data_IF_839858106779
#
_entry.id   IF_839858106779
#
_cell.length_a   1.000
_cell.length_b   1.000
_cell.length_c   1.000
_cell.angle_alpha   90.00
_cell.angle_beta   90.00
_cell.angle_gamma   90.00
#
_symmetry.space_group_name_H-M   'P 1'
#
loop_
_entity.id
_entity.type
_entity.pdbx_description
1 polymer ?
#
# COMPACT_ATOMS: atom_id res chain seq x y z
N UNK A 1 -34.32 16.05 -20.74
CA UNK A 1 -33.69 16.87 -20.28
C UNK A 1 -32.85 16.76 -19.08
N UNK A 2 -31.64 16.68 -19.52
CA UNK A 2 -30.73 15.57 -18.21
C UNK A 2 -30.24 16.84 -17.37
N UNK A 3 -30.64 17.33 -15.77
CA UNK A 3 -29.51 17.69 -15.25
C UNK A 3 -28.09 18.05 -15.41
N UNK A 4 -27.68 18.74 -16.12
CA UNK A 4 -26.11 18.91 -16.39
C UNK A 4 -26.01 19.45 -14.40
N UNK A 5 -25.49 18.35 -13.84
CA UNK A 5 -24.62 18.40 -12.49
C UNK A 5 -23.29 18.84 -13.25
N UNK A 6 -23.26 20.60 -12.72
CA UNK A 6 -21.79 21.14 -13.22
C UNK A 6 -20.45 19.99 -12.65
N UNK A 7 -19.95 18.99 -13.66
CA UNK A 7 -18.55 18.41 -13.55
C UNK A 7 -17.61 19.20 -13.18
N UNK A 8 -17.21 20.01 -12.46
CA UNK A 8 -16.16 20.83 -11.75
C UNK A 8 -15.10 19.78 -12.10
N UNK A 9 -14.19 20.52 -13.26
CA UNK A 9 -12.85 19.97 -12.65
C UNK A 9 -12.35 20.39 -12.17
N UNK A 10 -11.60 19.04 -11.21
CA UNK A 10 -10.75 19.28 -9.76
C UNK A 10 -9.35 20.24 -10.23
N UNK A 11 -9.12 21.24 -9.38
CA UNK A 11 -7.93 22.06 -9.77
C UNK A 11 -6.71 20.98 -9.67
N UNK A 12 -6.45 19.81 -9.30
CA UNK A 12 -5.80 18.91 -9.62
C UNK A 12 -5.71 18.38 -11.19
N UNK A 13 -6.72 18.12 -11.44
CA UNK A 13 -6.84 17.49 -12.85
C UNK A 13 -6.64 18.71 -13.87
N UNK A 14 -7.08 19.60 -13.54
CA UNK A 14 -6.80 21.06 -14.48
C UNK A 14 -5.24 21.34 -14.49
N UNK A 15 -3.85 21.07 -13.67
CA UNK A 15 -3.28 21.15 -13.51
C UNK A 15 -2.43 20.38 -13.97
N UNK A 16 -2.99 19.39 -14.21
CA UNK A 16 -1.94 17.77 -14.37
C UNK A 16 -2.20 18.14 -16.01
N UNK A 17 -3.59 18.75 -16.63
CA UNK A 17 -3.39 18.79 -18.26
C UNK A 17 -3.18 20.22 -18.74
N UNK A 18 -3.11 21.02 -18.07
CA UNK A 18 -2.50 22.44 -18.33
C UNK A 18 -0.84 22.34 -19.45
N UNK A 19 -0.09 21.58 -18.70
CA UNK A 19 1.30 21.65 -19.92
C UNK A 19 1.23 20.34 -21.27
N UNK A 20 0.04 19.98 -21.23
CA UNK A 20 0.02 18.92 -22.78
C UNK A 20 -1.19 19.92 -23.72
N UNK A 21 -2.00 20.80 -22.92
CA UNK A 21 -2.95 21.79 -23.70
C UNK A 21 -1.90 22.69 -24.27
N UNK A 22 -1.07 23.56 -23.50
CA UNK A 22 -0.17 24.41 -23.53
C UNK A 22 1.02 24.29 -25.01
N UNK A 23 1.53 22.72 -24.77
CA UNK A 23 1.81 22.20 -26.03
C UNK A 23 1.32 22.20 -27.42
N UNK A 24 -0.08 21.71 -26.80
CA UNK A 24 -1.02 21.61 -28.31
C UNK A 24 -1.13 22.90 -29.05
N UNK A 25 -0.90 24.52 -28.54
CA UNK A 25 -1.46 24.99 -28.78
C UNK A 25 -3.14 25.94 -29.49
N UNK A 26 -3.78 25.05 -28.45
CA UNK A 26 -5.38 25.02 -28.81
C UNK A 26 -5.91 26.45 -28.24
N UNK A 27 -6.80 26.53 -28.59
CA UNK A 27 -7.68 28.06 -28.37
C UNK A 27 -7.43 27.55 -27.03
N UNK A 28 -8.59 29.04 -26.02
CA UNK A 28 -8.62 28.28 -24.64
C UNK A 28 -10.11 28.02 -24.66
N UNK A 29 -11.07 28.17 -25.66
CA UNK A 29 -12.39 28.20 -25.52
C UNK A 29 -12.12 26.07 -25.83
N UNK A 30 -11.65 25.78 -26.99
CA UNK A 30 -11.23 24.49 -27.31
C UNK A 30 -10.58 23.65 -26.44
N UNK A 31 -9.36 24.27 -25.54
CA UNK A 31 -8.75 23.86 -24.19
C UNK A 31 -9.67 23.80 -23.33
N UNK A 32 -10.55 24.58 -22.58
CA UNK A 32 -12.01 24.18 -22.12
C UNK A 32 -12.93 22.98 -21.70
N UNK A 33 -13.17 23.36 -23.54
CA UNK A 33 -14.12 21.78 -23.95
C UNK A 33 -13.81 20.53 -23.72
N UNK A 34 -12.80 20.57 -24.41
CA UNK A 34 -11.78 19.15 -24.13
C UNK A 34 -11.52 18.47 -23.01
N UNK A 35 -11.18 19.51 -22.02
CA UNK A 35 -11.11 19.20 -20.35
C UNK A 35 -12.29 18.83 -20.14
N UNK A 36 -13.77 19.95 -20.29
CA UNK A 36 -14.93 19.05 -19.40
C UNK A 36 -15.20 17.60 -19.78
N UNK A 37 -15.37 17.26 -21.27
CA UNK A 37 -15.61 16.60 -21.97
C UNK A 37 -14.64 15.00 -21.26
N UNK A 38 -13.10 15.46 -21.23
CA UNK A 38 -12.56 14.16 -20.91
C UNK A 38 -13.39 14.36 -19.52
N UNK A 39 -13.64 15.08 -18.14
CA UNK A 39 -14.12 14.49 -17.34
C UNK A 39 -15.22 13.98 -16.88
N UNK A 40 -16.00 14.45 -18.10
CA UNK A 40 -17.54 13.61 -17.60
C UNK A 40 -17.23 12.34 -18.76
N UNK A 41 -16.62 11.44 -19.26
CA UNK A 41 -15.77 10.90 -19.73
C UNK A 41 -16.08 9.15 -18.72
N UNK A 42 -15.76 9.65 -17.83
CA UNK A 42 -15.08 8.68 -16.63
C UNK A 42 -16.87 8.31 -16.42
N UNK A 43 -17.87 8.88 -16.28
CA UNK A 43 -19.49 8.68 -15.56
C UNK A 43 -20.25 7.40 -16.69
N UNK A 44 -20.91 7.01 -16.05
CA UNK A 44 -21.99 6.13 -16.89
C UNK A 44 -22.66 6.67 -17.90
N UNK A 45 -22.30 5.84 -19.06
CA UNK A 45 -22.58 6.83 -20.50
C UNK A 45 -22.04 8.13 -21.00
N UNK A 46 -20.55 8.36 -20.26
CA UNK A 46 -19.62 9.18 -21.12
C UNK A 46 -19.50 9.36 -22.16
N UNK A 47 -19.29 10.78 -22.68
CA UNK A 47 -18.52 10.62 -24.28
C UNK A 47 -17.41 9.64 -24.46
N UNK A 48 -17.16 9.25 -25.44
CA UNK A 48 -16.09 8.46 -26.28
C UNK A 48 -14.87 9.27 -26.50
N UNK A 49 -13.76 8.78 -26.92
CA UNK A 49 -13.02 9.45 -27.18
C UNK A 49 -12.87 10.07 -28.80
N UNK A 50 -14.03 8.93 -29.38
CA UNK A 50 -14.06 9.78 -31.04
C UNK A 50 -15.66 10.52 -30.79
N UNK A 51 -16.39 10.81 -29.83
CA UNK A 51 -17.28 11.63 -29.65
C UNK A 51 -16.26 13.16 -29.51
N UNK A 52 -15.26 12.87 -27.91
CA UNK A 52 -15.15 14.17 -27.90
C UNK A 52 -13.78 14.92 -28.71
N UNK A 53 -13.32 13.93 -29.79
CA UNK A 53 -12.69 14.09 -31.38
C UNK A 53 -13.40 14.82 -32.02
N UNK A 54 -14.14 14.45 -32.10
CA UNK A 54 -15.31 14.95 -33.15
C UNK A 54 -15.50 16.22 -32.54
N UNK A 55 -16.09 16.19 -31.86
CA UNK A 55 -16.98 18.02 -30.73
C UNK A 55 -16.16 18.83 -31.03
N UNK A 56 -14.57 18.74 -30.38
CA UNK A 56 -13.59 19.14 -30.07
C UNK A 56 -12.57 19.42 -31.63
N UNK A 57 -13.03 19.02 -32.89
CA UNK A 57 -12.17 19.11 -33.90
C UNK A 57 -10.48 18.65 -33.70
N UNK A 58 -11.09 17.75 -33.11
CA UNK A 58 -9.22 16.98 -32.80
C UNK A 58 -9.00 16.07 -33.68
N UNK A 59 -7.99 15.17 -33.66
CA UNK A 59 -7.55 13.83 -33.83
C UNK A 59 -7.91 12.99 -32.49
N UNK A 60 -8.68 11.76 -33.13
CA UNK A 60 -8.42 10.88 -31.73
C UNK A 60 -7.82 10.55 -30.74
N UNK A 61 -6.15 10.54 -31.72
CA UNK A 61 -5.09 10.09 -31.06
C UNK A 61 -4.51 11.82 -29.64
N UNK A 62 -4.81 12.80 -30.61
CA UNK A 62 -4.73 14.00 -29.43
C UNK A 62 -5.27 13.92 -28.47
N UNK A 63 -6.80 13.82 -28.38
CA UNK A 63 -7.69 13.19 -27.39
C UNK A 63 -7.44 12.20 -26.02
N UNK A 64 -6.98 11.15 -26.89
CA UNK A 64 -6.47 9.74 -26.18
C UNK A 64 -5.39 9.99 -25.61
N UNK A 65 -4.06 11.13 -25.81
CA UNK A 65 -3.10 11.55 -25.01
C UNK A 65 -3.40 12.15 -24.27
N UNK A 66 -4.94 13.31 -23.96
CA UNK A 66 -5.28 14.01 -23.63
C UNK A 66 -5.83 13.05 -22.18
N UNK A 67 -6.60 12.44 -22.85
CA UNK A 67 -7.33 11.50 -21.58
C UNK A 67 -6.65 10.27 -20.97
N UNK A 68 -4.85 9.86 -21.55
CA UNK A 68 -4.38 9.42 -20.09
C UNK A 68 -3.12 10.13 -19.73
N UNK A 69 -3.07 11.80 -19.80
CA UNK A 69 -2.94 12.25 -18.78
C UNK A 69 -3.74 13.03 -17.74
N UNK A 70 -4.74 13.21 -18.18
CA UNK A 70 -6.00 13.20 -17.29
C UNK A 70 -6.33 12.21 -16.42
N UNK A 71 -6.23 10.48 -17.00
CA UNK A 71 -6.85 9.75 -15.89
C UNK A 71 -5.58 8.60 -16.28
N UNK A 72 -4.24 8.93 -15.92
CA UNK A 72 -3.35 7.96 -15.50
C UNK A 72 -4.08 6.67 -15.26
N UNK A 73 -3.37 5.71 -16.11
CA UNK A 73 -3.34 4.05 -15.51
C UNK A 73 -1.99 4.08 -14.83
N UNK A 74 -2.64 3.94 -14.28
CA UNK A 74 -1.44 3.80 -12.11
C UNK A 74 -1.64 2.57 -12.98
N UNK A 75 -0.81 1.71 -13.42
CA UNK A 75 -0.18 0.20 -13.19
C UNK A 75 -0.24 -0.44 -12.21
N UNK A 76 -1.50 -0.75 -11.57
CA UNK A 76 -1.28 -1.08 -9.53
C UNK A 76 0.26 -1.60 -9.65
N UNK A 77 0.90 -0.90 -8.60
CA UNK A 77 2.46 -1.04 -8.04
C UNK A 77 1.92 -2.37 -7.56
N UNK A 78 2.99 -3.54 -8.13
CA UNK A 78 3.07 -4.92 -7.98
C UNK A 78 4.11 -5.12 -6.59
N UNK A 79 3.12 -5.76 -5.50
CA UNK A 79 3.55 -6.01 -4.52
C UNK A 79 4.12 -6.83 -4.02
N UNK A 80 5.45 -7.29 -2.59
CA UNK A 80 5.99 -8.29 -2.56
C UNK A 80 4.65 -8.85 -1.32
N UNK A 81 4.15 -9.80 -1.31
CA UNK A 81 3.21 -10.83 -0.22
C UNK A 81 3.85 -10.52 0.69
N UNK A 82 2.70 -10.34 1.55
CA UNK A 82 3.44 -10.05 3.21
C UNK A 82 2.86 -10.81 4.44
N UNK A 83 3.28 -11.17 5.35
CA UNK A 83 2.59 -11.82 6.69
C UNK A 83 2.76 -11.28 7.76
N UNK A 84 1.36 -10.68 8.21
CA UNK A 84 1.83 -10.00 9.76
C UNK A 84 1.89 -10.94 10.79
N UNK A 85 3.04 -11.10 11.23
CA UNK A 85 3.52 -11.67 12.76
C UNK A 85 3.52 -10.18 14.12
N UNK A 86 1.96 -10.75 14.78
CA UNK A 86 1.58 -9.90 16.01
C UNK A 86 1.22 -11.08 17.31
N UNK A 87 1.38 -10.25 18.00
CA UNK A 87 1.19 -10.67 19.36
C UNK A 87 -0.55 -10.92 19.87
N UNK A 88 -1.05 -11.40 20.52
CA UNK A 88 -2.71 -11.32 20.35
C UNK A 88 -3.07 -9.62 21.43
N UNK A 89 -2.67 -9.17 22.18
CA UNK A 89 -2.81 -7.57 22.78
C UNK A 89 -2.90 -6.58 21.39
N UNK A 90 -2.03 -6.99 20.39
CA UNK A 90 -1.46 -5.81 19.19
C UNK A 90 -3.30 -6.37 18.14
N UNK A 91 -3.75 -7.11 18.45
CA UNK A 91 -4.37 -7.25 16.96
C UNK A 91 -5.48 -6.09 16.67
N UNK A 92 -5.82 -5.42 17.33
CA UNK A 92 -6.66 -4.07 16.82
C UNK A 92 -5.49 -3.53 16.20
N UNK A 93 -4.15 -3.16 16.23
CA UNK A 93 -3.73 -2.67 15.14
C UNK A 93 -2.90 -3.34 14.55
N UNK A 94 -2.68 -4.73 14.27
CA UNK A 94 -3.04 -5.73 12.96
C UNK A 94 -3.68 -5.51 12.21
N UNK A 95 -5.58 -5.51 12.75
CA UNK A 95 -6.42 -5.38 12.08
C UNK A 95 -6.30 -3.92 11.04
N UNK A 96 -5.73 -3.18 11.64
CA UNK A 96 -5.86 -1.47 11.11
C UNK A 96 -4.86 -1.15 10.11
N UNK A 97 -3.40 -2.43 10.69
CA UNK A 97 -2.46 -2.57 9.55
C UNK A 97 -2.99 -2.98 8.60
N UNK A 98 -3.93 -4.34 8.74
CA UNK A 98 -4.13 -5.27 7.59
C UNK A 98 -5.05 -4.32 6.59
N UNK A 99 -5.90 -3.83 6.73
CA UNK A 99 -6.90 -2.82 6.55
C UNK A 99 -6.05 -1.87 5.23
N UNK A 100 -5.48 -0.97 6.29
CA UNK A 100 -4.56 -0.17 5.19
C UNK A 100 -3.85 -0.81 4.21
N UNK A 101 -3.29 -1.93 3.89
CA UNK A 101 -2.19 -2.80 2.98
C UNK A 101 -2.74 -3.22 2.45
N UNK A 102 -4.10 -3.66 2.76
CA UNK A 102 -5.08 -4.15 1.69
C UNK A 102 -5.74 -3.36 0.91
N UNK A 103 -5.53 -1.60 1.36
CA UNK A 103 -6.52 -0.93 0.43
C UNK A 103 -5.31 -0.34 -0.61
N UNK A 104 -3.63 -0.44 -0.07
CA UNK A 104 -3.23 -0.05 -1.05
C UNK A 104 -2.48 -1.05 -2.31
N UNK A 105 -3.41 -2.69 -2.05
CA UNK A 105 -3.33 -3.57 -3.13
C UNK A 105 -2.20 -4.18 -2.70
N UNK A 106 -1.72 -4.73 -1.43
CA UNK A 106 -0.84 -5.34 -1.38
C UNK A 106 -1.37 -6.91 -0.31
N UNK A 107 -1.25 -8.08 -1.03
CA UNK A 107 -1.74 -8.90 -0.77
C UNK A 107 -1.12 -9.47 0.78
N UNK A 108 -1.53 -10.13 1.58
CA UNK A 108 -1.46 -9.90 2.95
C UNK A 108 -1.98 -10.79 3.82
N UNK A 109 -1.21 -12.06 4.38
CA UNK A 109 -1.95 -12.80 5.81
C UNK A 109 -2.01 -12.02 6.60
N UNK A 110 -3.91 -11.87 6.91
CA UNK A 110 -4.01 -11.73 7.79
C UNK A 110 -5.09 -12.90 9.23
N UNK A 111 -4.16 -13.70 10.43
CA UNK A 111 -4.75 -14.74 10.39
C UNK A 111 -5.68 -15.10 11.06
N UNK A 112 -6.98 -14.01 11.98
CA UNK A 112 -8.09 -14.11 12.01
C UNK A 112 -9.02 -14.63 10.37
N UNK A 113 -9.01 -13.55 9.71
CA UNK A 113 -9.21 -13.61 8.00
C UNK A 113 -9.45 -14.43 7.08
N UNK A 114 -7.92 -15.31 7.53
CA UNK A 114 -7.16 -16.40 6.91
C UNK A 114 -7.28 -17.52 7.50
N UNK A 115 -7.59 -17.85 8.50
CA UNK A 115 -7.42 -19.27 9.08
C UNK A 115 -8.76 -20.35 8.77
N UNK A 116 -7.86 -21.28 8.69
CA UNK A 116 -9.09 -22.26 8.50
C UNK A 116 -9.52 -22.99 9.66
N UNK A 117 -10.82 -23.28 10.29
CA UNK A 117 -11.11 -23.60 11.25
C UNK A 117 -10.78 -25.12 11.48
N UNK A 118 -10.29 -25.37 12.85
CA UNK A 118 -9.80 -26.93 12.68
C UNK A 118 -8.04 -27.54 12.61
N UNK A 119 -7.91 -26.30 11.49
CA UNK A 119 -6.04 -26.29 11.66
C UNK A 119 -5.67 -26.07 12.92
N UNK A 120 -4.35 -26.76 13.21
CA UNK A 120 -3.43 -26.31 14.39
C UNK A 120 -2.91 -24.91 14.36
N UNK A 121 -3.42 -23.69 14.97
CA UNK A 121 -2.47 -22.27 14.91
C UNK A 121 -1.20 -22.51 14.50
N UNK A 122 -0.28 -23.02 15.59
CA UNK A 122 1.04 -22.94 15.32
C UNK A 122 1.56 -23.53 13.73
N UNK A 123 0.78 -24.60 13.03
CA UNK A 123 1.33 -24.78 11.52
C UNK A 123 1.06 -24.06 10.49
N UNK A 124 -0.52 -22.90 10.71
CA UNK A 124 -0.70 -22.38 9.86
C UNK A 124 -0.04 -21.27 10.02
N UNK A 125 0.52 -20.55 11.32
CA UNK A 125 1.27 -19.32 11.45
C UNK A 125 3.16 -19.75 10.75
N UNK A 126 3.56 -20.88 11.17
CA UNK A 126 4.95 -21.56 11.19
C UNK A 126 4.90 -21.54 9.82
N UNK A 127 3.79 -22.31 8.36
CA UNK A 127 3.45 -22.08 7.05
C UNK A 127 3.53 -20.77 6.62
N UNK A 128 2.95 -19.61 6.90
CA UNK A 128 2.72 -18.44 6.78
C UNK A 128 3.82 -17.62 6.24
N UNK A 129 5.34 -18.15 6.98
CA UNK A 129 6.58 -17.43 7.19
C UNK A 129 7.22 -17.42 6.09
N UNK A 130 6.92 -18.90 5.91
CA UNK A 130 7.46 -19.46 4.21
C UNK A 130 6.63 -19.37 2.81
N UNK A 131 5.25 -19.00 2.99
CA UNK A 131 4.57 -18.76 2.28
C UNK A 131 4.72 -17.42 1.52
N UNK A 132 4.58 -16.53 2.14
CA UNK A 132 4.76 -15.06 1.73
C UNK A 132 6.07 -14.57 1.55
N UNK A 133 6.21 -13.41 0.50
CA UNK A 133 7.71 -12.89 0.18
C UNK A 133 8.01 -12.37 1.72
N UNK A 134 7.65 -11.48 2.49
CA UNK A 134 8.14 -10.78 3.52
C UNK A 134 7.36 -11.21 4.52
N UNK A 135 7.74 -10.80 6.09
CA UNK A 135 7.41 -10.77 7.40
C UNK A 135 7.29 -9.49 7.85
N UNK A 136 5.74 -8.92 8.45
CA UNK A 136 5.74 -7.56 9.13
C UNK A 136 5.57 -8.13 10.71
N UNK A 137 6.69 -7.85 11.02
CA UNK A 137 6.70 -7.77 12.42
C UNK A 137 6.66 -7.11 13.33
N UNK A 138 5.24 -7.09 14.02
CA UNK A 138 4.08 -5.69 14.68
C UNK A 138 5.61 -6.92 16.42
N UNK A 139 6.22 -5.34 16.77
CA UNK A 139 6.65 -4.83 17.83
C UNK A 139 6.24 -4.61 18.94
N UNK A 140 5.80 -4.96 19.84
CA UNK A 140 5.29 -4.37 21.34
C UNK A 140 5.86 -4.80 22.43
N UNK A 141 6.55 -4.92 23.41
CA UNK A 141 6.66 -5.16 24.69
C UNK A 141 5.39 -6.32 25.18
N UNK A 142 4.14 -6.29 24.78
CA UNK A 142 3.41 -7.29 24.82
C UNK A 142 3.38 -8.20 23.74
N UNK A 143 3.89 -8.26 22.80
CA UNK A 143 4.06 -9.09 21.88
C UNK A 143 5.40 -10.22 21.78
N UNK A 144 6.67 -9.15 22.01
CA UNK A 144 7.81 -9.80 22.49
C UNK A 144 8.35 -10.75 23.66
N UNK A 145 7.35 -10.57 24.43
CA UNK A 145 6.78 -11.81 25.79
C UNK A 145 6.27 -13.18 25.49
N UNK A 146 5.82 -13.55 24.09
CA UNK A 146 4.88 -14.34 23.63
C UNK A 146 5.75 -15.23 22.61
N UNK A 147 6.04 -16.79 23.45
CA UNK A 147 6.27 -17.63 22.36
C UNK A 147 6.57 -18.43 20.95
N UNK A 148 4.88 -17.36 20.55
CA UNK A 148 4.51 -17.56 19.36
C UNK A 148 5.36 -16.40 18.70
N UNK A 149 5.30 -15.29 18.96
CA UNK A 149 6.19 -14.22 18.34
C UNK A 149 7.55 -14.73 17.77
N UNK A 150 7.67 -15.17 18.85
CA UNK A 150 9.77 -15.36 19.01
C UNK A 150 9.95 -16.27 18.35
N UNK A 151 9.23 -17.33 18.34
CA UNK A 151 9.32 -18.57 16.96
C UNK A 151 9.04 -17.84 15.97
N UNK A 152 8.24 -17.08 15.15
CA UNK A 152 7.78 -16.65 14.17
C UNK A 152 9.47 -15.82 13.73
N UNK A 153 9.99 -15.02 14.85
CA UNK A 153 11.49 -14.13 14.55
C UNK A 153 12.24 -15.35 14.12
N UNK A 154 12.69 -16.55 15.13
CA UNK A 154 13.21 -17.46 14.93
C UNK A 154 13.32 -17.81 13.18
N UNK A 155 12.37 -18.57 12.95
CA UNK A 155 12.16 -19.14 11.54
C UNK A 155 12.06 -17.76 10.39
N UNK A 156 11.79 -16.92 10.78
CA UNK A 156 11.53 -15.32 9.42
C UNK A 156 13.28 -15.09 9.51
N UNK A 157 14.03 -15.43 10.35
CA UNK A 157 15.58 -14.99 10.72
C UNK A 157 16.47 -16.33 9.92
N UNK A 158 16.37 -17.69 10.02
CA UNK A 158 16.55 -18.81 9.72
C UNK A 158 16.27 -18.84 8.54
N UNK A 159 15.00 -18.50 8.03
CA UNK A 159 14.27 -18.50 6.54
C UNK A 159 15.80 -17.45 5.32
N UNK A 160 15.98 -16.27 5.95
CA UNK A 160 16.47 -15.58 5.58
C UNK A 160 18.45 -15.79 5.18
N UNK A 161 18.61 -16.53 5.98
CA UNK A 161 19.74 -17.26 6.35
C UNK A 161 20.31 -18.08 5.26
N UNK A 162 19.30 -19.29 4.93
CA UNK A 162 18.89 -20.05 3.89
C UNK A 162 18.77 -19.28 2.55
N UNK A 163 17.82 -18.56 2.47
CA UNK A 163 17.64 -17.83 1.23
C UNK A 163 18.79 -16.04 1.14
N UNK A 164 19.99 -16.79 1.43
CA UNK A 164 20.88 -16.44 1.41
C UNK A 164 21.81 -14.75 1.65
N UNK A 165 20.83 -14.71 2.80
CA UNK A 165 20.69 -13.64 3.35
C UNK A 165 19.79 -12.14 2.92
N UNK A 166 18.75 -12.85 2.01
CA UNK A 166 17.68 -12.30 1.54
C UNK A 166 17.01 -11.06 3.08
N UNK A 167 16.75 -10.21 2.96
CA UNK A 167 15.71 -9.31 4.05
C UNK A 167 14.40 -9.14 3.93
N UNK A 168 13.74 -10.56 4.68
CA UNK A 168 12.44 -10.49 4.62
C UNK A 168 11.73 -10.41 5.83
N UNK A 169 12.10 -9.73 7.16
CA UNK A 169 11.73 -9.13 8.22
C UNK A 169 11.65 -7.97 8.39
N UNK A 170 10.32 -7.07 8.43
CA UNK A 170 10.46 -5.93 8.09
C UNK A 170 10.19 -5.52 9.76
N UNK A 171 10.60 -4.79 10.92
CA UNK A 171 10.23 -4.64 12.02
C UNK A 171 9.43 -2.88 12.41
N UNK A 172 7.59 -3.61 12.77
CA UNK A 172 6.74 -2.57 12.84
C UNK A 172 7.00 -2.23 14.81
N UNK A 173 7.63 -1.09 14.93
CA UNK A 173 7.35 -0.71 16.33
C UNK A 173 6.12 0.25 16.92
N UNK A 174 5.57 -0.42 17.74
CA UNK A 174 4.60 0.01 18.45
C UNK A 174 4.78 1.25 19.88
N UNK A 175 5.68 0.07 20.34
CA UNK A 175 6.54 1.47 21.45
C UNK A 175 8.21 0.84 20.82
N UNK A 176 9.13 1.25 22.28
CA UNK A 176 10.62 1.31 22.31
C UNK A 176 10.88 0.00 22.47
N UNK A 177 10.63 -0.67 23.39
CA UNK A 177 10.67 -1.91 24.50
C UNK A 177 11.86 -2.86 23.63
N UNK A 178 11.55 -2.92 22.18
CA UNK A 178 12.41 -3.86 21.31
C UNK A 178 13.84 -3.56 21.41
N UNK A 179 14.29 -1.86 21.41
CA UNK A 179 15.10 -1.21 20.91
C UNK A 179 16.27 -0.79 22.23
N UNK A 180 15.29 -0.83 23.42
CA UNK A 180 15.82 -0.28 24.51
C UNK A 180 16.23 -0.90 25.89
N UNK A 181 15.22 -2.45 25.79
CA UNK A 181 14.84 -3.08 27.25
C UNK A 181 14.59 -4.31 26.95
N UNK A 182 14.60 -4.66 25.72
CA UNK A 182 14.21 -6.48 25.22
C UNK A 182 15.64 -7.36 25.12
N UNK A 183 15.88 -8.01 26.18
CA UNK A 183 16.72 -9.04 26.52
C UNK A 183 16.80 -10.30 26.35
N UNK A 184 16.35 -11.10 25.15
CA UNK A 184 15.76 -12.48 24.59
C UNK A 184 17.28 -13.20 25.09
N UNK A 185 17.36 -14.65 25.90
CA UNK A 185 18.13 -15.71 26.46
C UNK A 185 18.65 -15.90 24.69
N UNK A 186 18.43 -15.73 23.82
CA UNK A 186 19.09 -15.74 22.70
C UNK A 186 19.54 -14.23 22.15
N UNK A 187 20.48 -13.58 22.24
CA UNK A 187 20.91 -11.73 22.51
C UNK A 187 21.64 -11.61 20.63
N UNK A 188 21.35 -13.08 19.81
CA UNK A 188 21.41 -12.77 18.63
C UNK A 188 20.43 -12.63 17.82
N UNK A 189 19.07 -12.79 18.39
CA UNK A 189 17.96 -12.16 17.91
C UNK A 189 17.52 -10.65 17.94
N UNK A 190 17.61 -10.33 18.90
CA UNK A 190 17.77 -9.15 19.61
C UNK A 190 18.64 -8.30 18.77
N UNK A 191 19.85 -8.74 18.43
CA UNK A 191 21.09 -7.76 17.51
C UNK A 191 20.01 -7.78 15.96
N UNK A 192 19.99 -8.84 15.71
CA UNK A 192 19.03 -9.10 14.16
C UNK A 192 18.17 -7.97 14.03
N UNK A 193 17.50 -8.41 15.11
CA UNK A 193 15.83 -7.14 14.83
C UNK A 193 16.75 -5.48 14.63
N UNK A 194 17.49 -5.74 15.90
CA UNK A 194 17.56 -4.21 15.94
C UNK A 194 18.69 -3.46 14.61
N UNK A 195 19.32 -4.39 14.37
CA UNK A 195 20.06 -3.71 13.27
C UNK A 195 19.49 -3.43 11.69
N UNK A 196 17.93 -2.99 12.11
CA UNK A 196 17.00 -2.94 10.96
C UNK A 196 16.21 -1.86 10.72
N UNK A 197 16.01 -1.44 9.81
CA UNK A 197 15.52 -0.03 9.78
C UNK A 197 13.69 0.04 9.97
N UNK A 198 13.43 -0.25 11.20
CA UNK A 198 11.83 -0.53 11.95
C UNK A 198 10.96 1.30 11.07
N UNK A 199 9.95 0.39 10.61
CA UNK A 199 8.79 1.48 10.51
C UNK A 199 8.33 1.57 11.99
N UNK A 200 7.83 2.58 12.12
CA UNK A 200 7.77 3.67 13.50
C UNK A 200 6.61 4.29 13.59
N UNK A 201 5.73 3.00 14.01
CA UNK A 201 4.07 2.98 14.35
C UNK A 201 4.01 4.02 15.47
N UNK A 202 4.37 4.25 16.98
CA UNK A 202 4.38 4.76 17.90
C UNK A 202 3.71 6.22 17.84
N UNK A 203 3.59 6.71 17.37
CA UNK A 203 2.58 8.12 16.78
C UNK A 203 1.03 7.04 15.92
N UNK A 204 0.67 6.11 15.78
CA UNK A 204 -0.16 5.78 15.14
C UNK A 204 -1.83 6.07 15.41
N UNK A 205 -2.10 6.59 16.40
CA UNK A 205 -2.94 7.27 16.98
C UNK A 205 -3.27 8.52 16.05
N UNK A 206 -2.41 9.32 15.37
CA UNK A 206 -2.60 10.25 14.33
C UNK A 206 -2.65 9.80 13.26
N UNK A 207 -4.30 10.02 12.61
CA UNK A 207 -3.99 9.21 11.18
C UNK A 207 -3.43 9.72 9.96
N UNK A 208 -2.48 10.95 10.29
CA UNK A 208 -1.74 11.40 9.26
C UNK A 208 -0.34 10.57 9.56
N UNK A 209 0.13 10.44 10.81
CA UNK A 209 1.11 9.65 11.28
C UNK A 209 1.71 7.94 10.68
N UNK A 210 0.33 7.60 10.87
CA UNK A 210 0.05 6.47 10.43
C UNK A 210 -0.10 5.89 9.16
N UNK A 211 -0.71 7.26 7.88
CA UNK A 211 -0.97 7.40 6.85
C UNK A 211 0.22 7.25 6.08
N UNK A 212 1.33 7.88 6.52
CA UNK A 212 2.85 8.15 6.59
C UNK A 212 3.85 7.04 6.83
N UNK A 213 3.75 6.18 7.55
CA UNK A 213 4.23 5.12 7.82
C UNK A 213 3.59 3.32 7.24
N UNK A 214 2.43 3.74 6.27
CA UNK A 214 1.96 2.85 5.51
C UNK A 214 2.63 3.19 4.43
N UNK A 215 2.43 4.41 3.95
CA UNK A 215 3.08 4.73 2.64
C UNK A 215 4.84 4.06 2.69
N UNK A 216 5.55 4.50 3.62
CA UNK A 216 7.09 4.02 3.81
C UNK A 216 7.22 2.35 3.74
N UNK A 217 6.04 1.64 4.45
CA UNK A 217 6.09 -0.13 4.01
C UNK A 217 5.31 -0.79 3.10
N UNK A 218 4.31 0.18 2.22
CA UNK A 218 4.44 0.21 1.00
C UNK A 218 5.59 0.33 0.02
N UNK A 219 6.56 0.98 0.31
CA UNK A 219 7.87 1.19 -0.18
C UNK A 219 8.65 0.50 -0.18
N UNK A 220 9.14 -0.17 0.90
CA UNK A 220 9.34 -1.47 1.05
C UNK A 220 8.72 -2.95 0.63
N UNK A 221 7.68 -2.38 0.31
CA UNK A 221 7.04 -3.76 -0.14
C UNK A 221 6.97 -3.79 -1.91
N UNK A 222 7.20 -3.13 -2.39
CA UNK A 222 7.28 -3.02 -3.84
C UNK A 222 8.06 -3.49 -4.83
N UNK A 223 7.74 -4.19 -5.84
CA UNK A 223 8.82 -4.54 -6.53
C UNK A 223 9.21 -4.54 -8.03
#
# INVERSE_FOLDING_TARGET
>A
MFVAAAVKLTPENYERLKPFLDDLGLAPETSQFVQQMLALRNLPNGPSIAEIARSGDLSAQTVGRLDRAANPVVKPAKFKTAFISYGGPDEVFARKLYEALLSKGVHTYYFPESSIPGRRLHRTMADAVYEYDVVVSICSEAAVTRPGWLNELEQTLTREAREGGTELLIPVLLDDFVLSRWEPERKDLARQLQSRVAADFRGHNEESAFNRQVERLCTALTV
#
